data_IF_162145845843
#
_entry.id   IF_162145845843
#
_cell.length_a   1.000
_cell.length_b   1.000
_cell.length_c   1.000
_cell.angle_alpha   90.00
_cell.angle_beta   90.00
_cell.angle_gamma   90.00
#
_symmetry.space_group_name_H-M   'P 1'
#
loop_
_entity.id
_entity.type
_entity.pdbx_description
1 polymer ?
#
# COMPACT_ATOMS: atom_id res chain seq x y z
N UNK A 1 5.40 -17.32 -7.13
CA UNK A 1 4.95 -16.31 -7.12
C UNK A 1 4.02 -15.97 -8.44
N UNK A 2 2.82 -15.15 -8.18
CA UNK A 2 2.04 -14.53 -9.49
C UNK A 2 2.03 -12.65 -9.24
N UNK A 3 2.75 -12.17 -10.06
CA UNK A 3 2.63 -10.79 -10.13
C UNK A 3 1.25 -9.96 -9.96
N UNK A 4 1.16 -8.85 -9.09
CA UNK A 4 0.05 -8.63 -8.65
C UNK A 4 -0.10 -6.97 -9.72
N UNK A 5 -0.90 -7.09 -10.38
CA UNK A 5 -0.85 -5.88 -11.31
C UNK A 5 -1.73 -4.33 -11.05
N UNK A 6 -1.87 -4.26 -9.20
CA UNK A 6 -2.66 -3.47 -8.39
C UNK A 6 -1.23 -3.39 -7.49
N UNK A 7 -0.43 -4.05 -7.92
CA UNK A 7 0.79 -3.52 -6.43
C UNK A 7 1.36 -1.94 -6.30
N UNK A 8 1.68 -1.50 -5.30
CA UNK A 8 1.83 -0.30 -4.49
C UNK A 8 3.38 0.00 -5.25
N UNK A 9 4.19 -1.20 -5.45
CA UNK A 9 5.18 -0.72 -6.35
C UNK A 9 5.59 0.48 -7.38
N UNK A 10 4.30 0.22 -7.98
CA UNK A 10 4.66 0.83 -8.89
C UNK A 10 4.77 2.62 -8.91
N UNK A 11 5.60 2.90 -9.34
CA UNK A 11 6.26 4.78 -8.88
C UNK A 11 6.35 4.67 -7.63
N UNK A 12 6.83 3.74 -6.28
CA UNK A 12 7.02 4.07 -4.96
C UNK A 12 7.77 3.10 -4.64
N UNK A 13 8.97 2.75 -3.82
CA UNK A 13 9.88 2.01 -3.54
C UNK A 13 8.97 1.47 -2.03
N UNK A 14 8.79 0.38 -2.07
CA UNK A 14 7.86 -0.32 -1.03
C UNK A 14 8.68 -1.36 0.25
N UNK A 15 8.76 -1.44 1.63
CA UNK A 15 9.65 -1.40 2.51
C UNK A 15 8.68 -1.97 3.55
N UNK A 16 8.92 -3.37 3.50
CA UNK A 16 7.87 -4.37 4.40
C UNK A 16 9.28 -4.63 5.63
N UNK A 17 8.42 -4.07 6.58
CA UNK A 17 9.26 -4.43 8.43
C UNK A 17 8.25 -5.05 8.98
N UNK A 18 8.51 -5.95 9.39
CA UNK A 18 8.13 -7.08 10.56
C UNK A 18 8.45 -6.45 11.73
N UNK A 19 7.59 -5.80 12.40
CA UNK A 19 7.65 -5.06 13.69
C UNK A 19 6.41 -5.70 14.74
N UNK A 20 6.48 -5.40 15.78
CA UNK A 20 7.35 -5.31 16.54
C UNK A 20 8.31 -6.75 16.51
N UNK A 21 9.78 -6.41 17.06
CA UNK A 21 10.65 -8.19 17.61
C UNK A 21 9.96 -8.76 18.13
N UNK A 22 9.56 -9.92 17.44
CA UNK A 22 8.86 -11.13 17.76
C UNK A 22 8.12 -11.11 16.74
N UNK A 23 7.44 -10.74 15.89
CA UNK A 23 6.99 -10.43 14.63
C UNK A 23 7.72 -11.03 13.27
N UNK A 24 7.26 -12.18 12.40
CA UNK A 24 7.43 -13.02 11.40
C UNK A 24 9.12 -13.24 11.10
N UNK A 25 9.82 -12.59 10.78
CA UNK A 25 11.46 -12.53 10.50
C UNK A 25 11.67 -12.02 11.72
N UNK A 26 11.32 -10.86 12.39
CA UNK A 26 11.97 -10.24 13.47
C UNK A 26 12.26 -10.85 14.38
N UNK A 27 13.19 -11.59 14.77
CA UNK A 27 13.33 -12.51 16.26
C UNK A 27 14.18 -12.04 17.32
N UNK A 28 13.91 -12.93 18.15
CA UNK A 28 14.09 -11.90 19.67
C UNK A 28 14.26 -13.49 20.67
N UNK A 29 15.17 -13.37 21.80
CA UNK A 29 15.35 -13.92 22.77
C UNK A 29 14.25 -13.74 23.68
N UNK A 30 13.77 -14.89 24.03
CA UNK A 30 12.24 -15.07 24.96
C UNK A 30 11.79 -13.81 25.57
N UNK A 31 12.61 -13.46 26.41
CA UNK A 31 12.67 -12.12 27.67
C UNK A 31 12.98 -10.68 27.28
N UNK A 32 12.58 -10.40 25.97
CA UNK A 32 12.76 -9.30 25.16
C UNK A 32 11.92 -8.46 24.31
N UNK A 33 10.55 -9.05 24.70
CA UNK A 33 9.46 -8.35 23.64
C UNK A 33 8.97 -7.02 24.89
N UNK A 34 8.56 -6.12 23.80
CA UNK A 34 8.45 -4.56 23.76
C UNK A 34 6.86 -5.30 24.57
N UNK A 35 6.64 -3.54 25.32
CA UNK A 35 5.01 -3.44 26.10
C UNK A 35 4.73 -2.50 25.54
N UNK A 36 4.43 -1.47 24.93
CA UNK A 36 4.12 -0.25 25.05
C UNK A 36 4.99 0.42 23.84
N UNK A 37 3.69 1.59 23.12
CA UNK A 37 4.09 2.14 21.97
C UNK A 37 5.07 2.83 21.76
N UNK A 38 5.46 3.61 22.65
CA UNK A 38 6.65 4.35 22.44
C UNK A 38 7.91 3.83 22.60
N UNK A 39 7.89 2.84 23.16
CA UNK A 39 9.00 1.86 22.89
C UNK A 39 9.16 1.03 21.57
N UNK A 40 8.21 0.62 21.20
CA UNK A 40 7.65 0.27 19.57
C UNK A 40 8.55 0.94 19.24
N UNK A 41 7.74 2.40 18.67
CA UNK A 41 8.59 3.80 18.30
C UNK A 41 10.06 3.95 18.06
N UNK A 42 10.44 4.29 19.31
CA UNK A 42 11.93 3.92 19.68
C UNK A 42 12.37 2.73 19.04
N UNK A 43 12.45 1.29 19.25
CA UNK A 43 12.71 0.52 18.15
C UNK A 43 12.78 0.75 16.67
N UNK A 44 12.04 1.23 16.38
CA UNK A 44 11.56 1.42 14.68
C UNK A 44 12.47 2.35 14.33
N UNK A 45 12.68 3.54 15.02
CA UNK A 45 13.86 4.77 15.04
C UNK A 45 15.32 4.15 14.84
N UNK A 46 15.20 3.11 15.64
CA UNK A 46 16.34 2.17 15.87
C UNK A 46 16.69 1.44 14.69
N UNK A 47 15.94 0.69 14.32
CA UNK A 47 16.00 -0.35 12.83
C UNK A 47 16.27 0.80 11.60
N UNK A 48 15.21 2.01 11.92
CA UNK A 48 15.55 3.45 10.52
C UNK A 48 16.90 3.86 10.46
N UNK A 49 17.65 3.56 11.59
CA UNK A 49 18.75 4.93 12.13
C UNK A 49 19.88 3.68 11.09
N UNK A 50 20.12 2.33 11.23
CA UNK A 50 20.82 1.10 10.82
C UNK A 50 20.27 1.09 9.14
N UNK A 51 18.80 1.57 8.44
CA UNK A 51 18.56 0.98 7.35
C UNK A 51 19.26 2.32 6.56
N UNK A 52 19.23 3.28 7.10
CA UNK A 52 19.75 4.74 6.36
C UNK A 52 20.86 4.41 6.20
N UNK A 53 21.97 3.80 7.12
CA UNK A 53 22.99 3.93 6.93
C UNK A 53 23.65 3.29 5.87
N UNK A 54 22.88 1.63 5.51
CA UNK A 54 23.25 0.68 4.50
C UNK A 54 22.84 1.50 3.22
N UNK A 55 21.65 2.30 3.17
CA UNK A 55 20.94 2.92 2.29
C UNK A 55 20.90 4.47 2.08
N UNK A 56 22.08 5.32 2.41
CA UNK A 56 22.08 6.47 2.30
C UNK A 56 21.38 7.37 1.37
N UNK A 57 21.60 6.55 0.18
CA UNK A 57 20.40 7.50 -0.60
C UNK A 57 19.00 7.84 -0.49
N UNK A 58 18.40 7.22 0.85
CA UNK A 58 17.12 7.40 0.64
C UNK A 58 16.65 7.89 1.56
N UNK A 59 17.82 8.87 2.27
CA UNK A 59 17.81 10.21 2.59
C UNK A 59 16.55 11.48 1.55
N UNK A 60 16.95 11.44 0.30
CA UNK A 60 16.57 12.20 -0.69
C UNK A 60 15.17 11.99 -0.55
N UNK A 61 14.61 10.86 -0.44
CA UNK A 61 12.81 10.29 -0.88
C UNK A 61 12.31 11.08 0.20
N UNK A 62 11.06 10.99 -0.62
CA UNK A 62 9.88 11.06 0.62
C UNK A 62 9.71 10.21 1.03
N UNK A 63 8.97 10.33 2.31
CA UNK A 63 8.86 8.95 3.37
C UNK A 63 7.04 9.00 3.54
N UNK A 64 6.53 7.67 3.41
CA UNK A 64 5.05 7.86 3.46
C UNK A 64 5.15 6.32 4.40
N UNK A 65 4.49 6.43 5.30
CA UNK A 65 3.97 5.12 6.28
C UNK A 65 2.83 4.93 6.38
N UNK A 66 2.97 3.55 5.56
CA UNK A 66 1.40 2.83 5.54
C UNK A 66 1.16 1.86 6.05
N UNK A 67 0.12 1.46 6.58
CA UNK A 67 -0.75 0.12 7.12
C UNK A 67 -1.96 0.41 7.81
N UNK A 68 -2.33 -1.17 8.09
CA UNK A 68 -3.83 -1.28 8.50
C UNK A 68 -3.85 -2.17 9.89
N UNK A 69 -4.95 -1.65 10.71
CA UNK A 69 -5.23 -2.65 11.69
C UNK A 69 -5.34 -1.81 13.13
N UNK A 70 -4.22 -2.53 13.83
CA UNK A 70 -3.38 -2.38 14.89
C UNK A 70 -2.42 -1.02 14.76
N UNK A 71 -1.26 -1.05 13.15
CA UNK A 71 -0.99 0.46 12.81
C UNK A 71 -1.77 1.61 12.66
N UNK A 72 -2.81 1.18 12.93
CA UNK A 72 -3.52 2.83 13.82
C UNK A 72 -3.24 3.18 14.92
N UNK A 73 -2.19 2.23 15.30
CA UNK A 73 -1.81 2.62 16.93
C UNK A 73 -0.36 3.15 16.49
N UNK A 74 0.46 2.22 15.65
CA UNK A 74 1.90 1.86 14.94
C UNK A 74 2.48 3.59 14.22
N UNK A 75 2.18 3.76 13.65
CA UNK A 75 2.03 4.41 12.37
C UNK A 75 1.77 6.09 13.12
N UNK A 76 1.06 6.49 13.99
CA UNK A 76 0.63 7.88 14.37
C UNK A 76 2.23 7.92 15.76
N UNK A 77 2.41 7.03 16.35
CA UNK A 77 3.34 6.72 17.42
C UNK A 77 5.19 6.88 16.66
N UNK A 78 5.17 6.81 15.48
CA UNK A 78 6.39 6.50 15.11
C UNK A 78 6.66 7.42 13.83
N UNK A 79 5.24 8.19 13.67
CA UNK A 79 5.38 9.21 12.96
C UNK A 79 5.77 10.38 13.87
N UNK A 80 5.38 10.57 15.17
CA UNK A 80 5.73 11.77 15.99
C UNK A 80 7.18 11.41 16.59
N UNK A 81 7.63 10.04 16.23
CA UNK A 81 8.75 9.47 16.93
C UNK A 81 9.80 10.05 15.54
N UNK A 82 9.43 9.98 14.52
CA UNK A 82 10.15 10.54 13.12
C UNK A 82 10.55 12.19 13.40
N UNK A 83 9.42 13.01 13.20
CA UNK A 83 8.80 14.42 13.60
C UNK A 83 9.74 15.07 14.81
N UNK A 84 10.13 14.60 15.90
CA UNK A 84 10.74 14.75 17.04
C UNK A 84 12.28 14.55 17.43
N UNK A 85 12.59 13.14 16.64
CA UNK A 85 13.92 12.81 16.69
C UNK A 85 14.44 12.76 15.44
N UNK A 86 14.05 12.92 14.01
CA UNK A 86 14.83 12.51 13.53
C UNK A 86 14.64 13.46 12.12
N UNK A 87 14.25 14.73 12.04
CA UNK A 87 13.78 15.86 11.13
C UNK A 87 14.51 15.79 10.25
N UNK A 88 15.70 15.36 9.72
CA UNK A 88 16.26 15.24 8.83
C UNK A 88 15.43 14.20 7.75
N UNK A 89 14.93 13.33 8.05
CA UNK A 89 13.56 12.58 7.08
C UNK A 89 12.51 13.26 7.08
N UNK A 90 12.40 13.43 5.60
CA UNK A 90 11.42 13.95 5.11
C UNK A 90 10.09 13.10 4.66
N UNK A 91 9.71 13.05 6.58
CA UNK A 91 7.79 12.04 6.20
C UNK A 91 6.61 13.22 6.12
N UNK A 92 6.46 12.85 4.86
CA UNK A 92 5.86 13.43 3.47
C UNK A 92 4.34 13.51 4.06
N UNK A 93 3.87 12.21 4.41
CA UNK A 93 2.28 11.66 5.25
C UNK A 93 2.16 10.15 5.81
N UNK A 94 1.24 10.50 5.99
CA UNK A 94 0.30 9.14 6.80
C UNK A 94 -0.63 8.08 5.42
N UNK A 95 -1.06 6.77 5.63
CA UNK A 95 -2.09 6.25 5.07
C UNK A 95 -2.05 4.86 6.05
N UNK A 96 -3.48 5.07 6.68
CA UNK A 96 -4.14 4.04 7.79
C UNK A 96 -5.58 3.68 7.76
N UNK A 97 -5.10 1.96 6.51
CA UNK A 97 -6.23 1.48 6.38
C UNK A 97 -6.80 0.98 7.96
N UNK A 98 -8.35 0.88 7.78
CA UNK A 98 -9.10 0.07 8.67
C UNK A 98 -8.41 0.03 10.41
N UNK A 99 -8.26 1.50 10.72
CA UNK A 99 -7.04 1.62 11.65
C UNK A 99 -8.40 1.20 13.37
N UNK A 100 -7.38 0.37 14.17
CA UNK A 100 -7.30 0.80 15.28
C UNK A 100 -6.71 1.90 15.96
N UNK A 101 -7.63 3.21 15.65
CA UNK A 101 -6.95 4.56 16.40
C UNK A 101 -7.79 5.25 17.69
N UNK A 102 -8.94 5.49 17.78
CA UNK A 102 -10.16 5.70 19.13
C UNK A 102 -10.52 4.10 19.28
N UNK A 103 -9.98 3.53 20.38
CA UNK A 103 -11.31 2.25 21.33
C UNK A 103 -12.06 2.21 21.26
N UNK A 104 -12.42 3.76 21.81
CA UNK A 104 -13.88 4.12 22.97
C UNK A 104 -14.86 4.22 22.09
N UNK A 105 -14.64 4.97 20.24
CA UNK A 105 -15.41 4.87 19.45
C UNK A 105 -15.35 4.04 18.83
N UNK A 106 -14.48 3.10 18.40
CA UNK A 106 -14.69 1.48 18.10
C UNK A 106 -15.63 0.69 18.77
N UNK A 107 -15.76 0.38 19.97
CA UNK A 107 -16.52 -0.23 21.07
C UNK A 107 -18.29 0.41 20.64
N UNK A 108 -18.21 1.51 20.94
CA UNK A 108 -19.52 2.15 20.89
C UNK A 108 -20.19 2.57 19.11
N UNK A 109 -19.31 1.97 18.20
CA UNK A 109 -19.92 1.70 16.89
C UNK A 109 -20.27 0.25 16.30
N UNK A 110 -20.06 -1.01 17.13
CA UNK A 110 -20.26 -2.41 17.10
C UNK A 110 -21.63 -2.19 16.30
N UNK A 111 -22.42 -1.99 17.68
CA UNK A 111 -23.71 -2.39 17.46
C UNK A 111 -24.51 -1.77 16.68
N UNK A 112 -24.41 -0.06 16.39
CA UNK A 112 -24.67 0.67 14.78
C UNK A 112 -24.37 0.22 13.82
N UNK A 113 -23.24 -0.29 13.88
CA UNK A 113 -22.82 -0.92 12.56
C UNK A 113 -23.42 -2.17 12.16
N UNK A 114 -23.85 -3.57 13.28
CA UNK A 114 -24.81 -4.67 13.28
C UNK A 114 -25.69 -4.31 12.65
N UNK A 115 -26.09 -3.39 13.07
CA UNK A 115 -28.05 -3.02 13.01
C UNK A 115 -28.19 -2.43 11.66
N UNK A 116 -27.21 -1.44 11.32
CA UNK A 116 -26.66 -1.10 9.95
C UNK A 116 -26.78 -2.50 8.65
N UNK A 117 -25.78 -3.28 9.06
CA UNK A 117 -25.69 -4.29 8.20
C UNK A 117 -26.57 -5.40 8.39
N UNK A 118 -27.87 -5.29 8.81
CA UNK A 118 -28.29 -6.64 9.89
C UNK A 118 -28.17 -7.82 10.10
N UNK A 119 -26.39 -7.87 10.50
CA UNK A 119 -26.31 -8.59 11.55
C UNK A 119 -27.07 -8.96 12.80
N UNK A 120 -27.68 -7.57 13.59
CA UNK A 120 -28.78 -7.32 14.67
C UNK A 120 -29.89 -6.80 14.55
N UNK A 121 -30.95 -7.20 14.63
CA UNK A 121 -32.25 -6.70 14.33
C UNK A 121 -33.02 -5.80 15.45
N UNK A 122 -33.56 -4.49 15.39
CA UNK A 122 -33.38 -3.41 16.17
C UNK A 122 -34.10 -3.81 17.26
N UNK A 123 -34.09 -3.73 18.73
CA UNK A 123 -35.27 -4.37 19.95
C UNK A 123 -35.16 -5.71 19.41
N UNK A 124 -34.59 -6.64 18.92
CA UNK A 124 -33.92 -8.19 19.07
C UNK A 124 -33.77 -8.06 20.92
N UNK A 125 -33.63 -9.75 21.55
CA UNK A 125 -32.81 -9.86 22.59
C UNK A 125 -31.55 -9.82 22.22
N UNK A 126 -30.93 -9.86 20.85
CA UNK A 126 -29.29 -10.13 20.71
C UNK A 126 -29.06 -8.73 20.81
N UNK A 127 -29.98 -7.32 20.71
CA UNK A 127 -29.90 -5.89 20.81
C UNK A 127 -29.82 -5.56 21.96
N UNK A 128 -30.22 -5.95 22.61
CA UNK A 128 -30.50 -5.84 23.98
C UNK A 128 -29.61 -6.16 25.05
N UNK A 129 -29.25 -7.28 24.52
CA UNK A 129 -27.79 -7.98 25.10
C UNK A 129 -27.03 -7.06 24.69
N UNK A 130 -26.28 -6.66 23.75
CA UNK A 130 -24.86 -5.84 22.95
C UNK A 130 -25.42 -4.53 23.53
N UNK A 131 -27.00 -4.03 23.62
CA UNK A 131 -26.70 -2.69 24.46
C UNK A 131 -26.43 -2.34 25.68
N UNK A 132 -26.18 -3.49 25.96
CA UNK A 132 -26.55 -3.43 27.93
C UNK A 132 -24.76 -3.40 28.27
N UNK A 133 -23.95 -4.72 27.01
CA UNK A 133 -22.66 -4.26 27.28
C UNK A 133 -22.07 -3.44 26.55
N UNK A 134 -22.45 -2.55 25.58
CA UNK A 134 -22.05 -0.98 24.91
C UNK A 134 -21.51 0.13 26.71
N UNK A 135 -23.24 -0.31 26.96
CA UNK A 135 -23.48 0.29 28.54
C UNK A 135 -22.19 0.39 29.83
N UNK A 136 -21.95 -1.07 30.04
CA UNK A 136 -21.09 -1.30 30.50
C UNK A 136 -19.60 -0.81 30.37
N UNK A 137 -19.44 -1.47 28.71
CA UNK A 137 -17.74 -0.88 28.39
C UNK A 137 -17.86 1.04 27.94
N UNK A 138 -18.79 1.62 28.07
CA UNK A 138 -19.17 3.02 28.41
C UNK A 138 -18.60 3.16 29.90
N UNK A 139 -19.06 2.56 30.76
CA UNK A 139 -19.21 2.97 32.44
C UNK A 139 -17.65 2.69 32.64
N UNK A 140 -17.04 1.66 32.31
CA UNK A 140 -16.00 1.13 32.46
C UNK A 140 -14.66 2.06 32.18
N UNK A 141 -14.63 2.49 30.68
CA UNK A 141 -13.52 3.47 30.55
C UNK A 141 -13.76 4.87 30.85
N UNK A 142 -15.35 5.36 31.30
CA UNK A 142 -15.00 6.45 31.54
C UNK A 142 -14.34 6.33 33.19
N UNK A 143 -14.39 5.60 33.72
CA UNK A 143 -13.82 5.67 35.19
C UNK A 143 -12.25 5.20 35.55
N UNK A 144 -11.78 4.78 34.23
CA UNK A 144 -10.03 4.05 34.13
C UNK A 144 -9.37 5.43 34.27
N UNK A 145 -8.24 4.88 35.17
CA UNK A 145 -6.72 5.84 35.08
C UNK A 145 -6.32 5.44 34.30
N UNK A 146 -6.21 3.77 33.84
CA UNK A 146 -5.32 3.57 32.91
C UNK A 146 -6.31 2.47 31.50
N UNK A 147 -6.21 2.76 30.65
CA UNK A 147 -6.52 2.06 29.23
C UNK A 147 -7.13 0.68 29.21
N UNK A 148 -7.73 0.09 29.62
CA UNK A 148 -8.37 -1.19 29.54
C UNK A 148 -9.87 -1.57 28.78
N UNK A 149 -9.92 -2.54 27.94
CA UNK A 149 -10.83 -2.73 26.95
C UNK A 149 -11.80 -4.03 27.73
N UNK A 150 -11.42 -4.92 28.67
CA UNK A 150 -11.99 -5.88 28.87
C UNK A 150 -13.15 -5.62 29.09
N UNK A 151 -13.65 -5.06 30.05
CA UNK A 151 -15.51 -4.91 29.64
C UNK A 151 -16.20 -4.15 28.40
N UNK A 152 -15.29 -4.17 27.25
CA UNK A 152 -15.92 -4.55 25.85
C UNK A 152 -15.82 -5.05 25.14
N UNK A 153 -14.69 -6.31 25.30
CA UNK A 153 -14.40 -7.69 24.34
C UNK A 153 -16.22 -8.28 24.19
N UNK A 154 -16.68 -8.58 25.10
CA UNK A 154 -18.17 -9.08 24.89
C UNK A 154 -19.39 -9.04 24.13
N UNK A 155 -18.99 -7.31 23.63
CA UNK A 155 -19.23 -6.39 22.23
C UNK A 155 -19.51 -6.97 20.93
N UNK A 156 -17.90 -7.51 20.74
CA UNK A 156 -17.72 -8.10 19.41
C UNK A 156 -18.02 -9.28 19.35
N UNK A 157 -17.71 -10.40 20.46
CA UNK A 157 -18.26 -11.36 20.39
C UNK A 157 -19.59 -12.49 20.14
N UNK A 158 -20.30 -11.19 20.87
CA UNK A 158 -21.91 -11.35 20.90
C UNK A 158 -22.27 -11.38 19.07
N UNK A 159 -22.03 -10.31 18.64
CA UNK A 159 -22.03 -10.18 17.41
C UNK A 159 -21.28 -11.07 16.28
N UNK A 160 -20.45 -11.43 16.82
CA UNK A 160 -19.35 -12.72 15.55
C UNK A 160 -20.09 -14.10 15.70
N UNK A 161 -20.49 -14.25 17.18
CA UNK A 161 -21.43 -15.57 17.64
C UNK A 161 -22.47 -15.44 17.11
N UNK A 162 -23.22 -14.66 17.01
CA UNK A 162 -24.99 -14.74 17.20
C UNK A 162 -25.40 -13.51 16.25
N UNK A 163 -24.88 -12.59 15.51
CA UNK A 163 -24.96 -11.80 14.13
C UNK A 163 -25.88 -12.60 13.23
N UNK A 164 -26.45 -12.42 12.27
CA UNK A 164 -27.62 -13.07 11.16
C UNK A 164 -26.37 -13.06 10.49
N UNK A 165 -26.05 -14.14 9.73
CA UNK A 165 -25.18 -14.61 8.71
C UNK A 165 -25.84 -14.27 7.11
N UNK A 166 -25.15 -13.36 6.41
CA UNK A 166 -25.08 -13.12 4.72
C UNK A 166 -25.46 -14.82 4.33
N UNK A 167 -26.32 -15.41 4.38
CA UNK A 167 -26.45 -17.04 3.83
C UNK A 167 -26.86 -16.92 2.33
N UNK A 168 -25.31 -17.46 2.30
CA UNK A 168 -25.71 -18.46 1.21
C UNK A 168 -25.34 -20.04 1.27
N UNK A 169 -25.48 -20.02 2.80
CA UNK A 169 -25.87 -21.36 3.28
C UNK A 169 -27.26 -20.94 4.32
N UNK A 170 -28.26 -21.96 4.00
CA UNK A 170 -29.50 -21.76 4.93
C UNK A 170 -29.26 -22.13 6.27
N UNK A 171 -29.72 -21.35 7.19
CA UNK A 171 -29.48 -21.95 8.68
C UNK A 171 -28.26 -21.83 9.59
N UNK A 172 -28.48 -21.56 10.86
CA UNK A 172 -27.00 -21.74 11.58
C UNK A 172 -26.74 -22.69 12.14
N UNK A 173 -25.94 -22.95 10.81
CA UNK A 173 -24.80 -24.12 11.33
C UNK A 173 -24.05 -24.04 12.28
N UNK A 174 -24.58 -25.36 13.29
CA UNK A 174 -23.69 -25.21 14.48
C UNK A 174 -22.18 -25.26 14.24
N UNK A 175 -21.36 -24.46 15.36
CA UNK A 175 -19.58 -24.06 15.07
C UNK A 175 -19.59 -23.31 13.44
N UNK A 176 -20.51 -22.07 13.42
CA UNK A 176 -19.95 -21.42 12.29
C UNK A 176 -20.15 -19.73 12.80
N UNK A 177 -19.41 -19.04 12.47
CA UNK A 177 -20.26 -17.13 12.68
C UNK A 177 -19.12 -16.36 12.02
N UNK A 178 -19.42 -15.18 11.94
CA UNK A 178 -19.67 -13.97 10.99
C UNK A 178 -18.57 -13.68 10.99
N UNK A 179 -17.41 -13.66 9.98
CA UNK A 179 -15.78 -13.23 9.67
C UNK A 179 -16.04 -11.95 10.17
N UNK A 180 -15.14 -11.62 11.13
CA UNK A 180 -14.98 -10.55 11.72
C UNK A 180 -14.15 -9.28 10.66
N UNK A 181 -13.21 -9.66 9.48
CA UNK A 181 -12.99 -8.96 8.91
C UNK A 181 -13.85 -8.44 7.71
N UNK A 182 -14.65 -9.28 7.13
CA UNK A 182 -15.59 -9.07 6.24
C UNK A 182 -16.93 -9.37 6.75
N UNK A 183 -18.34 -9.34 7.33
CA UNK A 183 -19.07 -9.62 7.21
C UNK A 183 -20.17 -10.26 6.03
N UNK A 184 -19.59 -10.00 4.75
CA UNK A 184 -20.50 -11.10 3.22
C UNK A 184 -19.69 -12.56 3.57
N UNK A 185 -18.73 -12.48 4.48
CA UNK A 185 -18.36 -14.12 5.04
C UNK A 185 -18.18 -14.59 6.21
N UNK A 186 -18.33 -16.24 5.98
CA UNK A 186 -18.84 -16.72 6.94
C UNK A 186 -17.34 -17.68 7.71
N UNK A 187 -17.18 -17.96 8.75
CA UNK A 187 -15.95 -18.97 9.17
C UNK A 187 -16.50 -20.00 10.33
N UNK A 188 -15.43 -20.95 10.91
CA UNK A 188 -15.57 -22.07 11.82
C UNK A 188 -15.39 -21.28 12.84
N UNK A 189 -16.24 -21.74 13.87
CA UNK A 189 -16.08 -21.16 15.42
C UNK A 189 -14.90 -21.84 15.85
N UNK A 190 -14.19 -21.11 16.85
CA UNK A 190 -14.51 -20.32 17.09
C UNK A 190 -12.81 -19.32 16.76
N UNK A 191 -12.82 -19.29 15.01
CA UNK A 191 -11.93 -18.60 14.28
C UNK A 191 -12.17 -18.04 13.62
N UNK A 192 -13.63 -17.54 13.41
CA UNK A 192 -14.29 -16.61 12.86
C UNK A 192 -13.55 -15.20 12.01
N UNK A 193 -13.20 -15.89 11.45
CA UNK A 193 -12.04 -14.57 10.39
C UNK A 193 -10.24 -15.14 10.16
N UNK A 194 -10.12 -15.34 11.43
CA UNK A 194 -9.06 -16.05 11.67
C UNK A 194 -8.13 -16.80 10.16
N UNK A 195 -9.01 -17.89 10.03
CA UNK A 195 -8.86 -18.52 8.58
C UNK A 195 -8.82 -17.93 6.90
N UNK A 196 -8.77 -16.35 7.72
CA UNK A 196 -9.37 -15.60 5.95
C UNK A 196 -8.06 -14.42 6.13
N UNK A 197 -7.72 -14.34 5.06
CA UNK A 197 -7.97 -15.15 3.97
C UNK A 197 -7.15 -16.21 3.82
N UNK A 198 -7.09 -17.51 2.96
CA UNK A 198 -7.12 -19.08 3.05
C UNK A 198 -5.34 -18.89 2.80
N UNK A 199 -5.49 -18.17 1.33
CA UNK A 199 -4.11 -18.32 1.35
C UNK A 199 -2.86 -17.63 1.41
N UNK A 200 -3.21 -17.21 2.76
CA UNK A 200 -1.95 -16.54 3.78
C UNK A 200 -1.44 -17.35 4.18
N UNK A 201 -2.46 -18.24 5.02
CA UNK A 201 -2.18 -19.46 6.09
C UNK A 201 -1.95 -21.12 4.83
N UNK A 202 -2.42 -20.87 3.88
CA UNK A 202 -1.66 -21.71 3.14
C UNK A 202 -0.87 -22.16 2.35
N UNK A 203 -0.51 -20.76 2.01
CA UNK A 203 0.66 -20.93 0.46
C UNK A 203 1.44 -19.72 0.80
N UNK A 204 1.07 -18.68 1.74
CA UNK A 204 2.39 -17.29 2.02
C UNK A 204 3.30 -17.69 3.04
N UNK A 205 2.16 -18.56 4.08
CA UNK A 205 3.33 -19.60 5.20
C UNK A 205 4.27 -20.84 5.03
N UNK A 206 3.68 -21.16 3.96
CA UNK A 206 4.08 -22.54 3.45
C UNK A 206 5.59 -22.42 2.49
N UNK A 207 5.42 -20.87 1.60
CA UNK A 207 6.40 -20.27 0.90
C UNK A 207 7.84 -19.63 1.51
N UNK A 208 7.22 -18.81 2.40
CA UNK A 208 8.22 -18.04 3.50
C UNK A 208 9.01 -19.23 4.44
N UNK A 209 8.62 -20.60 5.11
CA UNK A 209 8.80 -21.54 5.40
C UNK A 209 9.94 -22.03 4.59
N UNK A 210 10.15 -22.35 3.56
CA UNK A 210 11.09 -22.87 2.57
C UNK A 210 12.79 -22.51 2.54
N UNK A 211 13.26 -23.60 2.94
CA UNK A 211 14.95 -23.05 3.27
C UNK A 211 15.24 -22.32 2.03
N UNK A 212 15.45 -22.80 0.65
CA UNK A 212 15.54 -22.10 -0.61
C UNK A 212 14.67 -20.43 -0.20
N UNK A 213 14.06 -19.95 0.28
CA UNK A 213 13.36 -18.79 0.42
C UNK A 213 14.25 -17.93 1.35
N UNK A 214 14.25 -19.03 2.56
CA UNK A 214 14.66 -18.26 3.79
C UNK A 214 16.08 -17.70 3.50
N UNK A 215 16.67 -19.00 2.66
CA UNK A 215 18.25 -18.78 2.12
C UNK A 215 18.58 -17.35 1.23
N UNK A 216 17.12 -17.27 0.52
CA UNK A 216 17.29 -16.02 -0.76
C UNK A 216 17.23 -14.72 -0.43
N UNK A 217 16.27 -14.59 1.06
CA UNK A 217 16.03 -13.40 1.90
C UNK A 217 16.98 -13.31 2.92
N UNK A 218 17.95 -13.73 2.97
CA UNK A 218 19.59 -13.81 3.89
C UNK A 218 19.36 -13.85 5.60
N UNK A 219 17.98 -15.06 5.56
CA UNK A 219 17.55 -15.23 6.73
C UNK A 219 18.16 -16.97 6.76
N UNK A 220 19.17 -17.01 7.94
CA UNK A 220 20.54 -18.17 7.75
C UNK A 220 20.07 -18.53 8.86
N UNK A 221 19.30 -18.21 10.21
CA UNK A 221 18.77 -18.80 11.27
C UNK A 221 17.92 -20.16 11.08
N UNK A 222 18.56 -21.32 11.04
CA UNK A 222 16.94 -22.48 10.65
C UNK A 222 16.01 -22.40 11.84
N UNK A 223 16.66 -21.69 13.19
CA UNK A 223 15.35 -21.86 14.35
C UNK A 223 14.50 -20.91 13.83
N UNK A 224 14.61 -20.13 12.89
CA UNK A 224 13.38 -19.22 12.55
C UNK A 224 11.90 -19.65 11.88
N UNK A 225 10.88 -19.45 12.26
CA UNK A 225 10.08 -20.17 11.39
C UNK A 225 8.94 -19.37 11.47
N UNK A 226 8.84 -18.45 10.33
CA UNK A 226 8.12 -17.67 9.73
C UNK A 226 6.10 -17.83 10.63
N UNK A 227 5.51 -16.80 10.58
CA UNK A 227 4.32 -17.20 10.98
C UNK A 227 3.36 -15.78 10.92
N UNK A 228 2.04 -15.76 10.04
CA UNK A 228 1.35 -14.65 10.33
C UNK A 228 1.05 -13.38 11.25
N UNK A 229 1.19 -14.30 12.36
CA UNK A 229 0.85 -13.69 13.62
C UNK A 229 1.63 -14.02 14.40
N UNK A 230 2.33 -13.29 15.45
CA UNK A 230 2.91 -14.03 16.53
C UNK A 230 1.89 -14.02 18.30
N UNK A 231 1.60 -14.93 18.67
CA UNK A 231 1.01 -14.96 19.52
C UNK A 231 1.66 -14.59 20.85
N UNK A 232 3.18 -14.64 20.77
CA UNK A 232 3.79 -14.48 22.08
C UNK A 232 3.87 -12.66 22.34
N UNK A 233 3.74 -11.97 21.05
CA UNK A 233 3.96 -10.80 20.73
C UNK A 233 2.70 -10.48 20.95
N UNK A 234 1.29 -10.63 20.80
CA UNK A 234 0.09 -10.21 21.02
C UNK A 234 -0.09 -10.27 22.17
N UNK A 235 -0.21 -11.26 23.49
CA UNK A 235 -0.16 -11.14 24.50
C UNK A 235 0.62 -10.62 25.65
N UNK A 236 1.60 -9.85 25.02
CA UNK A 236 2.90 -9.24 25.74
C UNK A 236 2.99 -7.81 25.34
N UNK A 237 2.07 -7.43 24.21
CA UNK A 237 2.31 -5.94 24.23
C UNK A 237 0.67 -5.43 24.40
N UNK A 238 0.56 -4.88 25.45
CA UNK A 238 -0.64 -4.19 25.85
C UNK A 238 -1.05 -2.88 25.92
N UNK A 239 0.59 -2.35 25.93
CA UNK A 239 0.29 -0.81 25.39
C UNK A 239 -0.44 -0.39 26.45
N UNK A 240 -0.52 -0.56 27.88
CA UNK A 240 -1.32 -0.34 29.20
C UNK A 240 -1.06 1.19 29.33
N UNK A 241 -0.04 1.66 29.36
CA UNK A 241 -0.01 3.12 29.76
C UNK A 241 0.06 4.00 28.41
N UNK A 242 0.82 3.36 27.04
CA UNK A 242 0.36 4.64 26.17
C UNK A 242 -1.10 4.52 26.13
N UNK A 243 -1.34 6.26 25.75
CA UNK A 243 -2.78 6.55 25.02
C UNK A 243 -3.01 6.48 23.60
N UNK A 244 -4.33 6.01 23.61
CA UNK A 244 -4.74 5.82 22.00
C UNK A 244 -3.87 7.12 21.01
N UNK A 245 -3.95 6.70 19.74
CA UNK A 245 -3.12 7.09 19.02
C UNK A 245 -3.91 8.39 18.05
N UNK A 246 -5.45 8.51 18.88
CA UNK A 246 -6.36 9.37 18.76
C UNK A 246 -5.72 10.74 18.62
N UNK A 247 -4.64 11.07 20.20
CA UNK A 247 -4.18 11.63 21.46
C UNK A 247 -3.15 12.30 20.32
N UNK A 248 -3.01 11.81 19.19
CA UNK A 248 -1.21 12.26 18.33
C UNK A 248 -2.20 12.78 17.27
N UNK A 249 -2.83 13.10 16.22
CA UNK A 249 -3.85 13.05 15.48
C UNK A 249 -3.69 14.57 14.94
N UNK A 250 -4.29 14.92 15.78
CA UNK A 250 -4.53 16.58 15.49
C UNK A 250 -3.23 17.28 15.35
N UNK A 251 -2.04 16.81 16.39
CA UNK A 251 -0.63 17.93 16.40
C UNK A 251 0.02 17.47 14.75
N UNK A 252 0.08 15.80 14.09
CA UNK A 252 0.28 15.20 13.15
C UNK A 252 -0.29 15.76 11.90
N UNK A 253 -1.32 16.37 12.04
CA UNK A 253 -2.24 17.12 10.86
C UNK A 253 -1.97 18.30 11.07
N UNK A 254 -1.28 18.98 11.28
CA UNK A 254 -0.43 20.36 11.82
C UNK A 254 0.47 20.09 10.78
N UNK A 255 1.17 19.19 10.62
CA UNK A 255 2.33 19.09 10.16
C UNK A 255 2.55 18.32 8.74
N UNK A 256 1.78 17.28 8.71
CA UNK A 256 1.79 16.42 7.20
C UNK A 256 0.56 16.16 6.90
N UNK A 257 0.18 15.54 5.89
CA UNK A 257 -1.63 14.97 5.62
C UNK A 257 -1.71 13.59 5.93
N UNK A 258 -3.18 13.21 6.27
CA UNK A 258 -2.98 11.69 6.45
C UNK A 258 -4.43 11.51 5.66
N UNK A 259 -3.85 10.45 5.11
CA UNK A 259 -5.55 9.49 4.86
C UNK A 259 -5.80 8.19 5.99
N UNK A 260 -7.27 8.50 6.08
CA UNK A 260 -7.66 7.60 6.83
C UNK A 260 -8.43 6.83 5.70
N UNK A 261 -8.43 5.11 5.23
CA UNK A 261 -9.62 4.42 4.47
C UNK A 261 -9.77 3.42 5.58
N UNK A 262 -11.24 3.28 5.17
CA UNK A 262 -12.09 2.12 5.67
C UNK A 262 -12.77 1.52 4.64
N UNK A 263 -12.46 -0.19 4.98
CA UNK A 263 -13.54 -0.57 4.02
C UNK A 263 -14.62 -1.03 4.60
N UNK A 264 -16.04 -0.92 3.67
CA UNK A 264 -17.41 -0.79 3.87
C UNK A 264 -17.85 -1.97 4.62
N UNK A 265 -17.64 -3.28 4.72
CA UNK A 265 -17.64 -4.65 5.24
C UNK A 265 -17.07 -5.11 6.35
N UNK A 266 -15.81 -4.41 7.06
CA UNK A 266 -15.51 -4.71 7.99
C UNK A 266 -15.86 -4.74 9.04
N UNK A 267 -16.32 -5.54 9.86
CA UNK A 267 -16.19 -5.42 11.34
C UNK A 267 -15.21 -4.90 12.34
N UNK A 268 -14.01 -5.19 12.31
CA UNK A 268 -13.09 -5.33 13.50
C UNK A 268 -12.95 -3.87 13.43
N UNK A 269 -12.47 -3.08 12.30
CA UNK A 269 -12.03 -2.02 12.27
C UNK A 269 -13.13 -0.82 11.52
N UNK A 270 -15.11 -1.29 11.72
CA UNK A 270 -15.76 -0.67 10.82
C UNK A 270 -15.62 1.04 10.75
N UNK A 271 -16.16 1.04 9.49
CA UNK A 271 -15.95 2.71 8.53
C UNK A 271 -16.75 3.56 9.51
N UNK A 272 -17.91 3.17 10.19
CA UNK A 272 -18.50 4.53 11.35
C UNK A 272 -18.01 4.42 12.47
N UNK A 273 -16.96 3.66 12.98
CA UNK A 273 -15.52 3.92 14.26
C UNK A 273 -15.13 4.96 13.62
N UNK A 274 -14.10 4.90 12.60
CA UNK A 274 -13.60 6.08 11.99
C UNK A 274 -14.29 7.22 11.74
N UNK A 275 -15.41 7.20 10.83
CA UNK A 275 -16.43 8.43 10.60
C UNK A 275 -16.61 9.10 12.11
N UNK A 276 -17.07 8.51 12.87
CA UNK A 276 -17.33 8.83 14.11
C UNK A 276 -16.31 9.62 15.05
N UNK A 277 -14.74 8.73 15.13
CA UNK A 277 -13.88 9.59 15.35
C UNK A 277 -13.50 10.76 15.07
N UNK A 278 -13.46 10.93 13.79
CA UNK A 278 -13.06 12.26 12.75
C UNK A 278 -14.42 13.20 13.36
N UNK A 279 -15.07 12.82 12.77
CA UNK A 279 -16.75 13.94 13.68
C UNK A 279 -16.34 14.60 14.99
N UNK A 280 -16.05 13.67 15.82
CA UNK A 280 -15.86 14.42 16.95
C UNK A 280 -14.21 14.72 17.43
N UNK A 281 -13.02 14.54 16.39
CA UNK A 281 -12.07 14.84 16.24
C UNK A 281 -11.73 16.90 16.03
N UNK A 282 -11.24 17.27 16.91
CA UNK A 282 -10.64 18.88 16.79
C UNK A 282 -8.98 18.50 16.18
N UNK A 283 -8.86 19.24 15.10
CA UNK A 283 -7.50 19.84 14.82
C UNK A 283 -7.73 20.63 13.37
N UNK A 284 -6.34 21.11 13.69
CA UNK A 284 -6.60 23.11 12.76
C UNK A 284 -7.69 23.92 12.51
N UNK A 285 -7.65 24.48 13.65
CA UNK A 285 -9.05 25.44 14.06
C UNK A 285 -10.59 24.71 14.09
N UNK A 286 -11.02 23.67 14.31
CA UNK A 286 -12.53 23.06 14.13
C UNK A 286 -12.37 21.67 13.96
N UNK A 287 -13.53 21.18 14.03
CA UNK A 287 -13.79 20.13 14.40
C UNK A 287 -14.41 18.78 12.63
N UNK A 288 -14.47 17.62 13.38
CA UNK A 288 -14.74 17.26 12.06
C UNK A 288 -14.59 17.84 10.71
N UNK A 289 -15.27 17.35 10.00
CA UNK A 289 -14.77 18.16 8.32
C UNK A 289 -15.46 19.90 8.50
N UNK A 290 -15.94 20.18 9.31
CA UNK A 290 -16.45 21.19 9.26
C UNK A 290 -14.87 22.55 9.17
N UNK A 291 -15.20 23.52 8.11
CA UNK A 291 -14.05 24.33 7.83
C UNK A 291 -13.37 25.47 8.73
N UNK A 292 -13.96 25.65 10.21
CA UNK A 292 -14.34 26.20 10.75
C UNK A 292 -14.84 27.53 10.83
N UNK A 293 -15.64 27.85 9.31
CA UNK A 293 -15.96 28.71 9.03
C UNK A 293 -18.13 28.62 8.88
N UNK A 294 -18.54 27.72 9.45
CA UNK A 294 -19.59 27.38 9.77
C UNK A 294 -20.40 26.71 7.72
N UNK A 295 -19.22 25.74 7.30
CA UNK A 295 -19.41 24.76 5.98
C UNK A 295 -18.96 23.84 6.28
N UNK A 296 -19.08 22.59 5.73
CA UNK A 296 -17.84 21.20 5.78
C UNK A 296 -18.28 21.00 4.71
N UNK A 297 -16.98 20.13 4.39
CA UNK A 297 -16.52 19.04 3.10
C UNK A 297 -17.26 18.65 2.95
N UNK A 298 -18.08 17.85 1.57
CA UNK A 298 -18.91 17.48 0.87
C UNK A 298 -18.36 15.87 0.81
N UNK A 299 -19.58 14.97 1.09
CA UNK A 299 -19.24 13.74 0.87
C UNK A 299 -19.59 12.97 -0.46
N UNK A 300 -18.19 13.37 -1.25
CA UNK A 300 -18.20 13.21 -2.98
C UNK A 300 -18.21 11.82 -3.09
N UNK A 301 -18.88 11.54 -3.75
CA UNK A 301 -18.56 10.03 -4.51
C UNK A 301 -17.37 9.98 -4.97
N UNK A 302 -16.00 9.03 -4.89
CA UNK A 302 -14.90 8.91 -5.21
C UNK A 302 -14.88 7.89 -6.56
N UNK A 303 -14.64 7.89 -7.80
CA UNK A 303 -14.69 7.31 -8.46
C UNK A 303 -12.87 6.63 -9.29
N UNK A 304 -13.09 5.13 -9.63
CA UNK A 304 -11.83 4.87 -10.16
C UNK A 304 -12.15 4.11 -11.07
N UNK A 305 -11.40 4.52 -12.36
CA UNK A 305 -11.56 3.94 -13.54
C UNK A 305 -13.07 4.11 -13.65
N UNK A 306 -13.95 5.45 -13.73
CA UNK A 306 -15.16 5.45 -14.10
C UNK A 306 -16.02 4.31 -13.40
N UNK A 307 -15.67 3.78 -12.36
CA UNK A 307 -16.57 3.28 -11.68
C UNK A 307 -16.88 3.55 -10.52
N UNK A 308 -17.78 4.03 -9.50
CA UNK A 308 -18.23 4.49 -8.05
C UNK A 308 -16.96 3.67 -7.07
N UNK A 309 -16.13 3.54 -6.43
CA UNK A 309 -15.81 2.87 -5.48
C UNK A 309 -15.64 3.30 -4.49
N UNK A 310 -16.52 4.06 -4.03
CA UNK A 310 -16.32 4.57 -2.22
C UNK A 310 -17.13 5.98 -2.43
N UNK A 311 -17.00 6.81 -1.59
CA UNK A 311 -17.25 7.83 -0.84
C UNK A 311 -15.14 8.33 -0.69
N UNK A 312 -15.11 9.92 -0.65
CA UNK A 312 -13.76 10.70 -0.41
C UNK A 312 -14.13 11.80 0.42
N UNK A 313 -13.98 12.29 1.20
CA UNK A 313 -14.35 13.68 2.14
C UNK A 313 -12.55 14.12 2.41
N UNK A 314 -12.04 15.60 2.42
CA UNK A 314 -11.00 16.13 2.63
C UNK A 314 -11.01 17.10 3.52
N UNK A 315 -10.40 17.39 4.27
CA UNK A 315 -10.15 18.97 4.67
C UNK A 315 -9.11 19.18 5.46
N UNK A 316 -8.75 20.30 5.66
CA UNK A 316 -7.41 20.50 6.84
C UNK A 316 -6.49 19.31 7.00
N UNK A 317 -5.60 18.85 5.87
CA UNK A 317 -4.76 17.79 5.77
C UNK A 317 -5.34 16.36 6.04
N UNK A 318 -6.28 15.90 6.20
CA UNK A 318 -7.01 15.09 6.38
C UNK A 318 -7.93 14.24 5.46
N UNK A 319 -7.71 13.21 4.90
CA UNK A 319 -8.27 12.80 4.25
C UNK A 319 -9.08 11.37 4.65
N UNK A 320 -10.46 11.41 4.11
CA UNK A 320 -10.82 9.97 4.59
C UNK A 320 -11.99 9.61 3.16
N UNK A 321 -11.70 8.15 3.17
CA UNK A 321 -12.17 7.29 1.45
C UNK A 321 -12.86 6.45 2.49
N UNK A 322 -14.01 5.93 2.34
CA UNK A 322 -14.71 4.53 2.04
C UNK A 322 -14.55 3.82 1.04
N UNK A 323 -13.68 2.60 1.15
CA UNK A 323 -13.93 1.91 0.19
C UNK A 323 -15.21 0.78 -0.13
N UNK A 324 -15.82 1.16 -1.06
CA UNK A 324 -17.29 0.14 -1.35
C UNK A 324 -16.86 -1.19 -1.49
N UNK A 325 -17.77 -1.88 -0.92
CA UNK A 325 -17.66 -4.21 -1.47
C UNK A 325 -16.43 -4.05 -1.07
N UNK A 326 -15.10 -3.14 0.46
CA UNK A 326 -13.75 -3.78 1.09
C UNK A 326 -14.18 -4.37 2.19
N UNK A 327 -13.17 -5.29 2.69
CA UNK A 327 -13.13 -5.75 4.43
C UNK A 327 -12.15 -4.97 5.11
N UNK A 328 -11.36 -5.65 5.86
CA UNK A 328 -10.78 -5.45 6.60
C UNK A 328 -9.26 -5.00 5.71
N UNK A 329 -8.59 -5.81 4.49
CA UNK A 329 -7.96 -5.76 3.66
C UNK A 329 -8.11 -5.41 2.57
N UNK A 330 -8.86 -3.82 2.88
CA UNK A 330 -8.54 -3.44 1.85
C UNK A 330 -7.70 -3.49 0.16
N UNK A 331 -6.52 -3.95 0.32
CA UNK A 331 -5.44 -3.61 -0.76
C UNK A 331 -6.01 -5.25 -1.56
N UNK A 332 -6.54 -6.30 -0.19
CA UNK A 332 -6.57 -7.72 -0.88
C UNK A 332 -7.81 -7.34 -1.99
N UNK A 333 -9.02 -6.96 -1.44
CA UNK A 333 -10.39 -6.73 -2.08
C UNK A 333 -10.27 -6.29 -3.28
N UNK A 334 -9.36 -4.72 -3.43
CA UNK A 334 -9.03 -3.63 -4.68
C UNK A 334 -7.82 -3.39 -4.83
N UNK A 335 -7.11 -3.70 -5.13
CA UNK A 335 -5.53 -3.76 -5.26
C UNK A 335 -5.34 -2.42 -6.17
N UNK A 336 -5.95 -2.78 -7.49
CA UNK A 336 -5.80 -1.37 -7.90
C UNK A 336 -6.68 0.19 -7.34
N UNK A 337 -7.49 -0.03 -6.41
CA UNK A 337 -8.37 1.13 -6.68
C UNK A 337 -7.66 1.66 -5.13
N UNK A 338 -6.98 0.46 -4.32
CA UNK A 338 -5.87 0.49 -3.27
C UNK A 338 -4.25 1.65 -4.21
N UNK A 339 -4.30 1.05 -5.01
CA UNK A 339 -3.07 1.91 -5.73
C UNK A 339 -3.41 3.09 -6.26
N UNK A 340 -4.59 3.49 -6.50
CA UNK A 340 -5.02 4.82 -7.12
C UNK A 340 -5.28 5.80 -6.31
N UNK A 341 -5.89 5.19 -5.30
CA UNK A 341 -5.90 6.09 -3.80
C UNK A 341 -4.14 6.12 -3.04
N UNK A 342 -3.03 5.50 -3.12
CA UNK A 342 -1.41 5.97 -2.92
C UNK A 342 -0.83 6.76 -3.94
N UNK A 343 -1.82 6.41 -5.28
CA UNK A 343 -0.58 7.40 -6.47
C UNK A 343 -1.76 8.90 -6.46
N UNK A 344 -3.04 9.06 -5.77
CA UNK A 344 -3.58 10.53 -5.63
C UNK A 344 -2.24 11.40 -4.28
N UNK A 345 -2.57 10.43 -3.36
CA UNK A 345 -1.81 10.37 -1.87
C UNK A 345 -0.52 11.33 -2.48
N UNK A 346 0.44 10.48 -2.95
CA UNK A 346 1.94 11.16 -2.73
C UNK A 346 1.89 12.21 -4.51
N UNK A 347 0.50 12.30 -4.62
CA UNK A 347 0.52 14.13 -5.80
C UNK A 347 1.29 13.51 -7.27
N UNK A 348 1.31 12.19 -7.76
CA UNK A 348 1.77 11.85 -9.09
C UNK A 348 0.61 12.84 -9.76
N UNK A 349 1.20 13.53 -10.76
CA UNK A 349 0.54 14.32 -11.78
C UNK A 349 0.16 13.23 -12.80
N UNK A 350 -0.77 12.92 -12.76
CA UNK A 350 -1.16 12.06 -13.75
C UNK A 350 -1.64 12.52 -14.97
N UNK A 351 -1.81 13.43 -15.04
CA UNK A 351 -2.12 14.19 -15.94
C UNK A 351 -1.43 14.16 -17.14
N UNK A 352 -0.03 13.45 -16.69
CA UNK A 352 1.12 13.44 -18.35
C UNK A 352 0.90 11.66 -18.46
N UNK A 353 -0.18 10.84 -18.14
CA UNK A 353 -0.02 9.26 -18.51
C UNK A 353 -1.48 9.82 -20.09
N UNK A 354 -1.00 9.34 -20.98
CA UNK A 354 -2.04 9.09 -22.44
C UNK A 354 -2.72 8.28 -22.76
N UNK A 355 -4.25 8.19 -22.43
CA UNK A 355 -5.46 8.03 -22.35
C UNK A 355 -4.70 6.55 -23.29
N UNK A 356 -5.80 4.97 -22.23
CA UNK A 356 -5.50 3.75 -22.85
C UNK A 356 -5.25 3.52 -24.28
N UNK A 357 -6.09 4.25 -25.25
CA UNK A 357 -5.04 4.43 -26.47
C UNK A 357 -3.67 4.21 -26.51
N UNK A 358 -2.97 4.81 -25.58
CA UNK A 358 -1.48 5.00 -26.15
C UNK A 358 -0.70 3.74 -25.33
N UNK A 359 -1.82 3.22 -24.58
CA UNK A 359 -1.07 2.12 -23.71
C UNK A 359 -1.24 0.46 -24.91
N UNK A 360 -2.29 0.50 -25.78
CA UNK A 360 -2.22 0.00 -26.72
C UNK A 360 -1.31 0.46 -27.87
N UNK A 361 -0.87 1.26 -28.15
CA UNK A 361 -0.42 2.20 -28.90
C UNK A 361 1.18 1.56 -28.76
N UNK A 362 1.80 1.33 -27.12
CA UNK A 362 3.10 1.25 -26.88
C UNK A 362 3.10 -0.42 -27.16
N UNK A 363 1.80 -0.73 -26.32
CA UNK A 363 1.99 -2.40 -26.85
C UNK A 363 2.07 -2.99 -28.25
N UNK A 364 1.23 -2.23 -29.11
CA UNK A 364 1.53 -2.43 -30.68
C UNK A 364 2.96 -2.28 -31.28
N UNK A 365 3.32 -0.82 -30.52
CA UNK A 365 4.87 -0.47 -31.08
C UNK A 365 5.72 -2.03 -30.45
N UNK A 366 5.90 -2.25 -29.42
CA UNK A 366 6.60 -3.39 -28.78
C UNK A 366 6.74 -4.56 -29.53
N UNK A 367 5.10 -5.14 -29.89
CA UNK A 367 4.63 -6.24 -30.65
C UNK A 367 5.91 -5.69 -31.96
N UNK A 368 5.90 -4.36 -32.67
CA UNK A 368 6.21 -4.28 -33.83
C UNK A 368 7.50 -4.65 -33.46
N UNK A 369 8.27 -3.95 -33.19
CA UNK A 369 9.71 -4.22 -32.59
C UNK A 369 10.34 -5.29 -32.49
N UNK A 370 9.06 -6.45 -32.00
CA UNK A 370 9.26 -7.51 -31.34
C UNK A 370 9.29 -8.66 -33.25
N UNK A 371 8.37 -8.48 -33.73
CA UNK A 371 8.61 -8.76 -35.32
C UNK A 371 9.67 -8.33 -36.10
N UNK A 372 10.00 -6.72 -36.04
CA UNK A 372 11.37 -6.85 -36.86
C UNK A 372 12.69 -7.39 -36.22
N UNK A 373 12.92 -7.12 -34.97
CA UNK A 373 13.80 -7.90 -34.40
C UNK A 373 14.24 -9.26 -34.71
N UNK A 374 12.84 -10.24 -35.17
CA UNK A 374 12.68 -11.63 -35.52
C UNK A 374 12.98 -11.65 -36.89
N UNK A 375 12.58 -11.01 -37.69
CA UNK A 375 12.83 -10.72 -39.09
C UNK A 375 14.14 -10.88 -39.40
N UNK A 376 15.05 -9.87 -38.86
CA UNK A 376 16.11 -9.33 -39.00
C UNK A 376 17.45 -10.90 -38.54
N UNK A 377 16.86 -11.47 -37.18
CA UNK A 377 17.78 -12.74 -36.99
C UNK A 377 17.05 -13.12 -38.17
N UNK A 378 15.98 -13.66 -38.70
CA UNK A 378 15.89 -14.71 -39.59
C UNK A 378 16.67 -14.10 -40.96
N UNK A 379 16.99 -13.30 -41.32
CA UNK A 379 17.66 -12.35 -42.92
C UNK A 379 19.24 -12.98 -41.95
N UNK A 380 19.37 -12.59 -41.01
CA UNK A 380 21.04 -12.51 -40.43
C UNK A 380 21.27 -14.38 -40.68
N UNK A 381 20.31 -15.69 -40.40
CA UNK A 381 20.53 -16.73 -40.39
C UNK A 381 20.76 -17.45 -41.72
N UNK A 382 19.89 -16.50 -42.50
CA UNK A 382 19.84 -17.02 -44.52
C UNK A 382 21.09 -16.67 -45.36
N UNK A 383 21.67 -15.30 -44.50
CA UNK A 383 22.55 -15.05 -45.44
C UNK A 383 24.19 -15.68 -44.34
N UNK A 384 24.40 -16.38 -43.55
CA UNK A 384 24.93 -16.92 -43.14
C UNK A 384 25.01 -18.43 -43.47
N UNK A 385 23.76 -19.07 -44.11
CA UNK A 385 23.54 -20.06 -44.66
C UNK A 385 24.07 -20.08 -45.98
N UNK A 386 23.78 -18.74 -47.03
CA UNK A 386 24.10 -19.09 -48.23
C UNK A 386 25.77 -18.09 -48.32
N UNK A 387 26.22 -17.90 -47.49
CA UNK A 387 27.82 -17.77 -47.24
C UNK A 387 28.48 -19.01 -47.15
N UNK A 388 27.62 -19.80 -46.22
CA UNK A 388 28.65 -21.11 -46.54
C UNK A 388 28.10 -21.71 -47.11
N UNK A 389 27.26 -22.15 -47.87
CA UNK A 389 26.83 -22.90 -49.19
C UNK A 389 27.76 -22.11 -50.49
N UNK A 390 27.79 -20.84 -50.28
CA UNK A 390 28.98 -20.12 -51.48
C UNK A 390 30.29 -20.94 -51.01
N UNK A 391 30.72 -20.64 -49.74
CA UNK A 391 32.33 -20.97 -49.32
C UNK A 391 32.17 -22.69 -49.81
N UNK A 392 30.97 -23.53 -49.32
CA UNK A 392 30.87 -24.80 -49.74
C UNK A 392 31.42 -25.31 -51.01
N UNK A 393 30.53 -24.45 -52.15
CA UNK A 393 30.68 -24.77 -53.31
C UNK A 393 31.93 -24.00 -54.21
N UNK A 394 31.96 -22.86 -53.91
CA UNK A 394 33.87 -22.47 -53.55
C UNK A 394 34.88 -23.06 -53.96
N UNK A 395 34.65 -24.12 -52.28
CA UNK A 395 35.82 -24.91 -52.11
C UNK A 395 36.08 -26.56 -52.89
N UNK A 396 34.62 -26.65 -52.86
CA UNK A 396 34.51 -28.00 -53.79
C UNK A 396 34.89 -27.53 -55.33
N UNK A 397 35.00 -26.27 -56.10
CA UNK A 397 34.76 -25.83 -57.47
C UNK A 397 36.33 -25.78 -57.87
N UNK A 398 36.97 -25.30 -56.16
CA UNK A 398 38.50 -24.82 -56.76
C UNK A 398 39.07 -24.77 -55.59
N UNK A 399 39.60 -26.51 -55.68
CA UNK A 399 40.58 -27.04 -54.21
C UNK A 399 41.84 -26.42 -53.78
N UNK A 400 42.51 -25.58 -54.85
CA UNK A 400 43.74 -24.86 -54.57
C UNK A 400 43.89 -23.46 -54.00
N UNK A 401 44.20 -22.96 -52.96
CA UNK A 401 44.55 -21.56 -52.79
C UNK A 401 43.31 -20.67 -52.56
N UNK A 402 43.04 -20.50 -50.91
CA UNK A 402 42.64 -19.43 -49.88
C UNK A 402 43.11 -19.15 -49.34
N UNK A 403 43.79 -17.73 -49.14
CA UNK A 403 44.48 -16.84 -48.47
C UNK A 403 43.52 -16.75 -47.21
N UNK A 404 44.35 -16.89 -45.88
CA UNK A 404 43.96 -16.63 -44.56
C UNK A 404 43.29 -15.88 -44.30
N UNK A 405 42.02 -15.96 -43.38
CA UNK A 405 41.04 -15.22 -42.82
C UNK A 405 42.02 -13.62 -42.55
N UNK A 406 43.18 -13.68 -42.44
CA UNK A 406 43.79 -12.71 -41.88
C UNK A 406 44.40 -11.66 -42.93
N UNK A 407 44.53 -12.19 -44.39
CA UNK A 407 44.77 -11.84 -45.87
C UNK A 407 43.72 -10.80 -46.06
N UNK A 408 42.19 -10.98 -46.15
CA UNK A 408 41.29 -10.81 -46.37
C UNK A 408 40.50 -9.28 -45.03
N UNK A 409 40.85 -9.58 -43.55
CA UNK A 409 41.41 -8.22 -42.80
C UNK A 409 42.16 -6.96 -43.58
N UNK A 410 43.24 -7.48 -43.26
CA UNK A 410 44.08 -6.58 -43.97
C UNK A 410 43.83 -5.88 -45.52
N UNK A 411 43.33 -6.29 -46.29
CA UNK A 411 42.95 -5.91 -47.32
C UNK A 411 41.18 -4.97 -47.40
N UNK A 412 40.74 -5.32 -46.26
CA UNK A 412 39.47 -4.04 -45.84
C UNK A 412 39.38 -3.43 -45.05
N UNK A 413 40.75 -3.51 -44.21
CA UNK A 413 41.06 -2.48 -43.20
C UNK A 413 42.20 -1.06 -44.30
N UNK A 414 42.69 -1.57 -45.18
CA UNK A 414 43.36 -0.73 -46.15
C UNK A 414 42.17 -0.22 -47.25
N UNK A 415 41.04 -0.57 -47.18
CA UNK A 415 40.03 0.15 -47.89
C UNK A 415 38.97 1.32 -47.69
N UNK A 416 39.31 1.14 -46.28
CA UNK A 416 38.86 2.16 -45.13
C UNK A 416 39.33 3.94 -44.87
N UNK A 417 40.50 4.06 -45.77
CA UNK A 417 41.15 4.50 -45.27
C UNK A 417 41.19 5.98 -46.33
N UNK A 418 39.88 5.72 -46.54
CA UNK A 418 39.45 7.64 -47.60
C UNK A 418 37.55 7.47 -47.54
N UNK A 419 37.48 7.80 -46.45
CA UNK A 419 36.19 8.78 -46.62
C UNK A 419 36.49 10.21 -45.47
N UNK A 420 36.75 11.09 -45.46
CA UNK A 420 36.92 12.67 -44.78
C UNK A 420 35.59 12.27 -43.56
N UNK A 421 36.01 13.24 -42.62
CA UNK A 421 34.79 13.72 -41.66
C UNK A 421 34.82 15.01 -42.26
N UNK A 422 33.27 15.49 -41.36
CA UNK A 422 33.82 16.91 -40.88
C UNK A 422 32.75 16.65 -39.69
N UNK A 423 32.98 16.84 -38.45
CA UNK A 423 32.53 17.61 -37.62
C UNK A 423 31.22 18.30 -36.87
N UNK A 424 30.87 18.83 -36.31
CA UNK A 424 29.88 18.99 -35.15
C UNK A 424 28.58 20.03 -35.61
N UNK A 425 27.61 20.05 -35.66
CA UNK A 425 26.70 21.48 -34.75
C UNK A 425 25.39 20.90 -34.62
N UNK A 426 24.90 21.34 -33.56
CA UNK A 426 24.75 22.09 -32.74
C UNK A 426 24.13 23.45 -34.12
N UNK A 427 23.07 23.43 -34.14
CA UNK A 427 22.42 24.29 -34.62
C UNK A 427 21.58 24.34 -36.02
N UNK A 428 20.04 23.92 -35.37
CA UNK A 428 18.74 24.05 -36.43
C UNK A 428 17.43 24.22 -35.70
N UNK A 429 17.53 24.75 -34.54
CA UNK A 429 16.11 25.36 -33.67
C UNK A 429 15.81 26.45 -34.02
N UNK A 430 16.60 27.49 -34.93
CA UNK A 430 16.59 28.70 -34.78
C UNK A 430 16.42 29.33 -36.35
N UNK A 431 14.78 30.28 -36.34
CA UNK A 431 14.42 31.11 -37.43
C UNK A 431 14.47 30.53 -38.51
N UNK A 432 12.67 30.89 -39.31
CA UNK A 432 12.29 31.63 -39.37
C UNK A 432 10.94 31.87 -39.61
N UNK A 433 9.83 32.42 -39.38
CA UNK A 433 10.04 33.99 -39.42
C UNK A 433 8.54 34.78 -38.98
N UNK A 434 9.19 35.80 -38.49
CA UNK A 434 7.90 36.82 -38.14
C UNK A 434 6.96 37.05 -39.27
N UNK A 435 5.91 37.70 -38.66
CA UNK A 435 4.95 38.55 -39.25
C UNK A 435 4.68 39.63 -38.12
N UNK A 436 5.43 41.06 -38.20
CA UNK A 436 5.08 42.45 -37.62
C UNK A 436 3.98 42.50 -36.76
N UNK A 437 3.52 43.41 -35.77
CA UNK A 437 3.08 44.78 -35.80
C UNK A 437 3.49 45.47 -34.22
N UNK A 438 3.82 45.90 -34.83
CA UNK A 438 3.65 47.92 -33.61
C UNK A 438 3.72 47.93 -32.02
N UNK A 439 4.26 48.05 -31.64
CA UNK A 439 4.69 49.12 -30.06
C UNK A 439 3.68 50.08 -30.46
N UNK A 440 2.88 50.96 -29.05
CA UNK A 440 3.04 51.48 -28.49
C UNK A 440 2.65 51.86 -27.01
N UNK A 441 3.72 52.76 -26.39
CA UNK A 441 3.94 52.34 -24.67
C UNK A 441 2.57 53.36 -24.45
N UNK A 442 2.26 53.76 -23.21
CA UNK A 442 2.11 55.03 -22.58
C UNK A 442 1.81 54.41 -20.75
N UNK A 443 2.92 54.80 -20.27
CA UNK A 443 2.59 55.08 -18.47
C UNK A 443 1.24 55.27 -18.34
N UNK A 444 0.60 55.27 -16.92
CA UNK A 444 0.74 56.07 -15.88
C UNK A 444 -0.06 55.43 -14.28
N UNK A 445 0.80 55.80 -13.23
CA UNK A 445 0.46 55.71 -11.94
C UNK A 445 -1.24 55.39 -11.46
N UNK A 446 -1.33 55.09 -10.64
CA UNK A 446 -2.26 55.61 -9.34
C UNK A 446 -1.92 54.33 -8.15
#
# INVERSE_FOLDING_TARGET
>A
MIENDGSWHLYTNLLFVDQPVGTGFSTIDADSFIHELDEMANQFLGFLDQYIKIFPELLENDIYLAGESFAGQYIPYIAKAILEQRSALKLCGLLIGNGLIDPVTMYKSYLPFAVANNLVVENSELYDRINIQVKQCEQALSKQVHFSEEACYPILAEIIENGAMNNHHKENQEGRCVNVYDIRLDDTYPECGRNWPPELRKYVTSYLRRQDVMSSIHINDKKVRWEVCSNSVQNTFTAYNSKPSITLLPNLLQQIPIILYSGQYDLRCNHRATEAMIDGMTWNGGTGFDFGNGTSSPKDPWIVDGESAGLIRSARNLTYILFYNAGHMVPYDYPRRSRFMLHQFIQLDLISFPDTTTRKNIEQSTRSTRHVAFIVLIVIIVILALTGLIWFFVHKRYPTEVPTLFSIIRALRSATHNVEQPQSMAHLLSNESNTNLEVVDSETSV
#
